data_IF_821434144240
#
_entry.id   IF_821434144240
#
_cell.length_a   1.000
_cell.length_b   1.000
_cell.length_c   1.000
_cell.angle_alpha   90.00
_cell.angle_beta   90.00
_cell.angle_gamma   90.00
#
_symmetry.space_group_name_H-M   'P 1'
#
loop_
_entity.id
_entity.type
_entity.pdbx_description
1 polymer ?
#
# COMPACT_ATOMS: atom_id res chain seq x y z
N UNK A 1 -11.66 3.95 32.75
CA UNK A 1 -10.24 3.61 33.64
C UNK A 1 -9.07 3.69 32.09
N UNK A 2 -8.28 4.43 32.55
CA UNK A 2 -7.11 3.75 31.62
C UNK A 2 -6.37 2.69 32.11
N UNK A 3 -5.67 1.78 30.75
CA UNK A 3 -5.14 0.43 31.21
C UNK A 3 -3.63 1.08 30.89
N UNK A 4 -3.26 0.46 32.16
CA UNK A 4 -1.90 0.72 32.63
C UNK A 4 -0.94 1.27 31.48
N UNK A 5 -0.08 2.10 32.05
CA UNK A 5 1.06 2.32 31.24
C UNK A 5 2.27 2.31 32.51
N UNK A 6 2.53 1.44 31.83
CA UNK A 6 3.83 0.97 33.05
C UNK A 6 5.47 0.77 32.64
N UNK A 7 5.69 2.08 32.70
CA UNK A 7 7.49 2.07 32.55
C UNK A 7 7.98 3.48 32.08
N UNK A 8 8.71 4.49 33.49
CA UNK A 8 8.55 5.72 33.62
C UNK A 8 9.75 6.66 33.08
N UNK A 9 10.13 6.25 31.76
CA UNK A 9 11.07 6.76 31.33
C UNK A 9 10.57 7.50 30.02
N UNK A 10 9.25 7.32 29.24
CA UNK A 10 9.14 7.74 27.68
C UNK A 10 7.60 8.47 28.41
N UNK A 11 7.53 9.67 27.94
CA UNK A 11 5.79 10.43 28.20
C UNK A 11 5.05 9.80 26.63
N UNK A 12 4.06 9.10 26.94
CA UNK A 12 3.55 8.82 26.24
C UNK A 12 2.96 10.28 25.19
N UNK A 13 3.09 9.80 24.15
CA UNK A 13 2.90 10.78 23.05
C UNK A 13 1.87 11.17 22.89
N UNK A 14 1.00 12.64 23.26
CA UNK A 14 -0.31 12.81 23.46
C UNK A 14 -1.02 12.38 22.03
N UNK A 15 -2.41 12.47 22.06
CA UNK A 15 -3.22 11.87 21.30
C UNK A 15 -3.10 12.71 19.65
N UNK A 16 -2.90 12.64 18.49
CA UNK A 16 -2.23 13.81 17.22
C UNK A 16 -4.01 14.04 17.40
N UNK A 17 -3.40 15.83 17.68
CA UNK A 17 -4.69 16.68 17.52
C UNK A 17 -5.57 16.33 16.38
N UNK A 18 -6.87 16.29 16.46
CA UNK A 18 -7.77 15.72 15.26
C UNK A 18 -8.65 14.32 15.52
N UNK A 19 -7.45 13.35 15.62
CA UNK A 19 -7.92 12.00 16.56
C UNK A 19 -8.90 11.62 17.52
N UNK A 20 -10.01 11.48 17.25
CA UNK A 20 -11.07 11.78 17.87
C UNK A 20 -11.23 9.90 18.60
N UNK A 21 -10.77 9.54 19.83
CA UNK A 21 -11.27 8.83 19.96
C UNK A 21 -12.87 7.73 20.02
N UNK A 22 -13.77 8.93 19.57
CA UNK A 22 -15.16 8.88 19.42
C UNK A 22 -15.32 8.28 17.98
N UNK A 23 -14.21 8.27 17.53
CA UNK A 23 -15.01 7.92 15.73
C UNK A 23 -15.37 6.22 15.27
N UNK A 24 -15.30 5.35 16.58
CA UNK A 24 -15.62 4.35 16.42
C UNK A 24 -17.63 4.26 17.03
N UNK A 25 -17.39 4.90 18.14
CA UNK A 25 -18.61 5.20 18.57
C UNK A 25 -20.15 5.97 17.34
N UNK A 26 -19.26 6.79 16.62
CA UNK A 26 -20.20 7.42 15.23
C UNK A 26 -20.71 6.24 14.17
N UNK A 27 -19.73 5.84 13.81
CA UNK A 27 -19.77 4.04 13.13
C UNK A 27 -21.01 3.36 13.32
N UNK A 28 -20.78 3.29 15.20
CA UNK A 28 -21.78 2.42 15.32
C UNK A 28 -23.29 3.47 15.36
N UNK A 29 -23.18 4.29 15.75
CA UNK A 29 -25.07 5.01 15.75
C UNK A 29 -25.43 4.90 14.37
N UNK A 30 -24.60 4.77 13.19
CA UNK A 30 -24.76 4.85 11.56
C UNK A 30 -25.49 3.26 11.82
N UNK A 31 -24.43 2.31 12.12
CA UNK A 31 -24.81 0.99 11.96
C UNK A 31 -26.43 0.53 12.96
N UNK A 32 -26.60 0.97 13.54
CA UNK A 32 -27.38 0.60 14.64
C UNK A 32 -28.54 1.31 13.73
N UNK A 33 -28.60 2.72 13.67
CA UNK A 33 -29.91 3.61 12.80
C UNK A 33 -29.92 2.55 11.39
N UNK A 34 -29.27 2.00 10.85
CA UNK A 34 -29.06 1.01 9.72
C UNK A 34 -28.93 2.09 8.32
N UNK A 35 -27.89 2.45 8.55
CA UNK A 35 -27.29 3.90 7.38
C UNK A 35 -26.77 2.67 6.96
N UNK A 36 -25.42 2.11 7.56
CA UNK A 36 -24.50 1.41 6.77
C UNK A 36 -23.99 -0.56 7.38
N UNK A 37 -23.37 -0.98 7.15
CA UNK A 37 -23.32 -2.04 7.44
C UNK A 37 -21.78 -2.95 6.92
N UNK A 38 -21.53 -4.22 7.34
CA UNK A 38 -20.47 -5.17 6.93
C UNK A 38 -20.04 -6.09 8.12
N UNK A 39 -19.37 -6.79 7.65
CA UNK A 39 -18.92 -8.19 8.31
C UNK A 39 -18.27 -7.92 9.83
N UNK A 40 -17.78 -6.56 9.97
CA UNK A 40 -16.87 -6.55 11.00
C UNK A 40 -18.27 -5.47 11.80
N UNK A 41 -19.20 -4.65 10.96
CA UNK A 41 -19.63 -3.91 12.14
C UNK A 41 -20.35 -4.82 13.70
N UNK A 42 -21.05 -5.89 13.97
CA UNK A 42 -21.68 -6.47 14.63
C UNK A 42 -20.32 -6.78 16.03
N UNK A 43 -18.88 -6.79 15.48
CA UNK A 43 -17.79 -7.33 16.34
C UNK A 43 -16.80 -5.70 16.80
N UNK A 44 -17.18 -4.61 15.90
CA UNK A 44 -17.10 -3.48 16.52
C UNK A 44 -18.04 -2.47 17.38
N UNK A 45 -19.83 -2.76 16.98
CA UNK A 45 -20.46 -2.01 17.43
C UNK A 45 -21.16 -2.63 18.65
N UNK A 46 -21.55 -4.26 18.38
CA UNK A 46 -22.16 -4.66 20.04
C UNK A 46 -21.96 -6.05 20.29
N UNK A 47 -20.63 -6.42 20.00
CA UNK A 47 -20.17 -7.67 20.68
C UNK A 47 -18.87 -7.45 21.30
N UNK A 48 -18.01 -6.23 20.69
CA UNK A 48 -16.87 -5.63 21.83
C UNK A 48 -15.79 -6.48 21.57
N UNK A 49 -15.61 -7.36 20.23
CA UNK A 49 -14.54 -8.12 19.87
C UNK A 49 -13.87 -7.30 18.78
N UNK A 50 -14.31 -6.23 18.35
CA UNK A 50 -13.24 -5.40 17.79
C UNK A 50 -12.95 -4.47 18.43
N UNK A 51 -11.94 -3.63 18.53
CA UNK A 51 -11.53 -3.08 20.24
C UNK A 51 -10.12 -1.74 19.22
N UNK A 52 -11.03 -0.69 19.36
CA UNK A 52 -9.76 0.75 18.75
C UNK A 52 -8.79 0.59 20.59
N UNK A 53 -7.58 0.69 19.94
CA UNK A 53 -6.38 0.84 20.68
C UNK A 53 -5.90 2.12 20.94
N UNK A 54 -5.71 2.88 19.16
CA UNK A 54 -4.77 4.53 19.15
C UNK A 54 -4.56 4.85 17.74
N UNK A 55 -4.64 6.31 17.26
CA UNK A 55 -4.87 6.51 16.34
C UNK A 55 -3.71 6.07 15.65
N UNK A 56 -2.87 6.35 14.70
CA UNK A 56 -1.72 6.09 13.79
C UNK A 56 -1.35 7.37 12.74
N UNK A 57 -2.72 7.97 12.16
CA UNK A 57 -2.07 8.72 11.20
C UNK A 57 -3.73 9.76 11.12
N UNK A 58 -3.85 11.11 11.41
CA UNK A 58 -4.80 11.84 10.61
C UNK A 58 -4.36 12.77 10.04
N UNK A 59 -4.95 12.91 8.85
CA UNK A 59 -4.56 14.36 8.00
C UNK A 59 -6.11 14.36 7.12
N UNK A 60 -6.65 15.62 7.13
CA UNK A 60 -7.59 15.80 6.02
C UNK A 60 -8.84 14.80 5.59
N UNK A 61 -9.29 14.24 6.98
CA UNK A 61 -10.16 13.04 7.42
C UNK A 61 -9.64 11.76 7.06
N UNK A 62 -8.60 11.48 6.31
CA UNK A 62 -7.85 10.27 6.47
C UNK A 62 -7.55 9.85 7.83
N UNK A 63 -7.37 8.50 8.04
CA UNK A 63 -7.32 7.78 9.03
C UNK A 63 -6.82 6.47 9.17
N UNK A 64 -5.91 6.35 10.01
CA UNK A 64 -5.74 4.97 10.11
C UNK A 64 -5.68 4.66 11.69
N UNK A 65 -6.31 3.61 12.15
CA UNK A 65 -6.15 3.29 13.46
C UNK A 65 -5.91 1.98 13.88
N UNK A 66 -5.48 1.77 14.71
CA UNK A 66 -4.96 0.62 15.47
C UNK A 66 -6.01 -0.59 16.62
N UNK A 67 -6.32 -1.38 15.92
CA UNK A 67 -7.60 -1.76 16.65
C UNK A 67 -7.26 -3.38 17.03
N UNK A 68 -7.80 -4.05 17.69
CA UNK A 68 -7.14 -5.64 18.05
C UNK A 68 -8.61 -6.36 18.14
N UNK A 69 -8.56 -7.20 17.12
CA UNK A 69 -9.53 -7.86 16.59
C UNK A 69 -9.86 -9.50 17.51
N UNK A 70 -10.31 -10.23 18.03
CA UNK A 70 -10.52 -11.34 18.73
C UNK A 70 -8.95 -11.55 19.13
N UNK A 71 -8.47 -10.46 19.72
CA UNK A 71 -7.09 -10.91 19.87
C UNK A 71 -5.88 -10.61 18.80
N UNK A 72 -6.09 -10.52 17.82
CA UNK A 72 -5.33 -9.89 16.94
C UNK A 72 -4.98 -8.99 16.59
N UNK A 73 -3.46 -7.71 16.79
CA UNK A 73 -3.63 -6.70 15.96
C UNK A 73 -3.92 -6.51 14.71
N UNK A 74 -4.96 -5.31 14.40
CA UNK A 74 -5.68 -4.87 13.07
C UNK A 74 -5.07 -3.63 12.82
N UNK A 75 -5.60 -3.16 11.30
CA UNK A 75 -5.26 -1.70 11.32
C UNK A 75 -6.61 -1.28 10.58
N UNK A 76 -7.29 -0.55 11.06
CA UNK A 76 -8.07 -0.05 10.50
C UNK A 76 -8.27 1.46 9.55
N UNK A 77 -8.63 1.51 8.22
CA UNK A 77 -8.25 2.51 7.46
C UNK A 77 -10.19 2.99 6.73
N UNK A 78 -9.26 4.67 6.54
CA UNK A 78 -10.87 5.55 5.73
C UNK A 78 -9.69 6.23 5.35
N UNK A 79 -10.39 6.91 3.82
CA UNK A 79 -9.94 8.28 3.15
C UNK A 79 -10.33 9.35 3.71
N UNK A 80 -11.71 8.83 4.14
CA UNK A 80 -12.26 10.24 4.90
C UNK A 80 -12.94 9.81 6.71
N UNK A 81 -13.04 10.73 6.83
CA UNK A 81 -13.47 10.96 8.42
C UNK A 81 -14.92 10.09 8.98
N UNK A 82 -15.92 10.20 8.15
CA UNK A 82 -17.32 9.95 8.32
C UNK A 82 -17.69 9.03 7.14
N UNK A 83 -18.98 8.87 7.92
CA UNK A 83 -19.32 7.83 6.35
C UNK A 83 -20.18 8.64 5.68
N UNK A 84 -20.53 9.89 6.32
CA UNK A 84 -21.24 11.02 5.00
C UNK A 84 -20.79 11.55 4.42
N UNK A 85 -19.26 11.43 4.37
CA UNK A 85 -18.57 12.12 3.81
C UNK A 85 -18.31 11.97 2.29
N UNK A 86 -18.65 10.47 2.34
CA UNK A 86 -18.83 9.79 1.11
C UNK A 86 -19.81 10.15 0.43
N UNK A 87 -19.90 10.84 -1.04
CA UNK A 87 -21.04 10.89 -1.93
C UNK A 87 -22.37 9.51 -1.87
N UNK A 88 -22.96 9.66 -2.00
CA UNK A 88 -23.75 8.68 -1.96
C UNK A 88 -24.17 7.94 -2.76
N UNK A 89 -24.98 6.61 -3.09
CA UNK A 89 -25.18 6.62 -4.55
C UNK A 89 -26.51 6.67 -5.14
N UNK A 90 -26.04 7.75 -6.10
CA UNK A 90 -27.98 8.27 -6.60
C UNK A 90 -29.12 7.45 -6.66
N UNK A 91 -28.64 5.93 -6.96
CA UNK A 91 -29.95 4.67 -7.17
C UNK A 91 -30.35 4.76 -5.56
N UNK A 92 -30.00 4.84 -4.71
CA UNK A 92 -30.39 4.89 -3.06
C UNK A 92 -31.32 6.07 -2.73
N UNK A 93 -31.32 7.18 -3.67
CA UNK A 93 -32.06 8.31 -3.34
C UNK A 93 -33.40 8.27 -3.39
N UNK A 94 -34.27 8.20 -2.29
CA UNK A 94 -35.82 7.89 -2.81
C UNK A 94 -36.36 7.21 -1.64
N UNK A 95 -37.64 7.35 -1.45
CA UNK A 95 -38.37 6.83 -0.63
C UNK A 95 -38.62 5.25 -0.91
N UNK A 96 -37.94 4.53 -0.35
CA UNK A 96 -38.55 3.13 0.17
C UNK A 96 -39.66 2.48 0.02
N UNK A 97 -40.26 2.56 -1.47
CA UNK A 97 -42.02 2.63 -1.78
C UNK A 97 -41.96 0.68 -1.68
N UNK A 98 -42.93 0.89 -0.84
CA UNK A 98 -43.27 -0.62 -0.82
C UNK A 98 -43.68 -1.13 -3.03
N UNK A 99 -42.15 -2.01 -3.39
CA UNK A 99 -42.67 -1.75 -4.93
C UNK A 99 -41.10 -1.46 -5.35
N UNK A 100 -39.75 -1.17 -4.41
CA UNK A 100 -38.83 -0.16 -4.67
C UNK A 100 -38.44 -0.34 -6.13
N UNK A 101 -37.87 0.52 -7.39
CA UNK A 101 -37.35 0.21 -8.06
C UNK A 101 -36.37 -0.63 -8.39
N UNK A 102 -36.19 -1.81 -9.09
CA UNK A 102 -35.04 -2.58 -9.31
C UNK A 102 -34.33 -2.43 -9.99
N UNK A 103 -33.56 -1.47 -8.86
CA UNK A 103 -32.23 -1.57 -9.64
C UNK A 103 -31.39 -2.56 -10.67
N UNK A 104 -31.59 -2.42 -11.71
CA UNK A 104 -31.04 -3.39 -12.90
C UNK A 104 -29.68 -3.63 -12.35
N UNK A 105 -29.11 -5.22 -12.07
CA UNK A 105 -28.18 -5.30 -12.03
C UNK A 105 -26.97 -4.80 -12.73
N UNK A 106 -27.25 -4.75 -14.20
CA UNK A 106 -26.47 -4.35 -15.34
C UNK A 106 -26.18 -3.07 -14.68
N UNK A 107 -27.40 -2.10 -14.18
CA UNK A 107 -26.74 -0.37 -14.24
C UNK A 107 -25.88 -0.22 -12.85
N UNK A 108 -25.92 -1.10 -11.94
CA UNK A 108 -25.32 -1.32 -10.62
C UNK A 108 -23.60 -1.62 -10.71
N UNK A 109 -23.67 -2.66 -12.19
CA UNK A 109 -22.31 -3.33 -12.66
C UNK A 109 -21.29 -1.90 -13.19
N UNK A 110 -22.64 -1.38 -14.41
CA UNK A 110 -22.16 -0.25 -14.75
C UNK A 110 -21.61 1.28 -14.20
N UNK A 111 -21.75 1.32 -12.98
CA UNK A 111 -21.39 2.19 -11.61
C UNK A 111 -19.98 2.07 -11.14
N UNK A 112 -20.23 0.49 -10.89
CA UNK A 112 -19.18 0.20 -10.06
C UNK A 112 -17.78 0.11 -10.86
N UNK A 113 -18.01 -0.55 -12.49
CA UNK A 113 -17.14 -0.67 -13.80
C UNK A 113 -16.39 0.81 -13.49
N UNK A 114 -17.34 2.14 -13.31
CA UNK A 114 -16.70 3.44 -13.63
C UNK A 114 -15.85 4.03 -12.81
N UNK A 115 -16.55 3.31 -11.40
CA UNK A 115 -15.53 3.87 -10.04
C UNK A 115 -14.29 3.17 -10.24
N UNK A 116 -14.15 1.68 -10.28
CA UNK A 116 -13.14 0.76 -10.64
C UNK A 116 -12.35 1.37 -11.68
N UNK A 117 -12.71 1.80 -12.94
CA UNK A 117 -11.76 3.03 -13.94
C UNK A 117 -11.42 4.16 -13.60
N UNK A 118 -12.17 5.05 -12.72
CA UNK A 118 -11.51 6.10 -12.19
C UNK A 118 -10.65 5.83 -11.12
N UNK A 119 -10.73 4.97 -10.49
CA UNK A 119 -10.03 4.86 -9.48
C UNK A 119 -8.12 4.06 -9.66
N UNK A 120 -8.66 3.37 -10.33
CA UNK A 120 -7.18 2.32 -11.26
C UNK A 120 -7.08 2.18 -12.50
N UNK A 121 -7.76 2.99 -13.82
CA UNK A 121 -7.84 3.05 -14.76
C UNK A 121 -7.95 1.58 -15.41
N UNK A 122 -8.50 0.79 -14.92
CA UNK A 122 -9.08 -0.80 -15.11
C UNK A 122 -9.79 -0.90 -15.88
N UNK A 123 -10.20 -1.80 -16.71
CA UNK A 123 -11.62 -2.02 -17.15
C UNK A 123 -11.46 -3.50 -16.98
N UNK A 124 -12.12 -4.22 -16.17
CA UNK A 124 -12.70 -5.22 -15.53
C UNK A 124 -13.48 -6.16 -16.08
N UNK A 125 -13.69 -7.21 -16.14
CA UNK A 125 -14.94 -8.65 -16.61
C UNK A 125 -15.83 -8.24 -15.63
N UNK A 126 -16.98 -8.00 -16.07
CA UNK A 126 -18.47 -8.58 -15.62
C UNK A 126 -17.84 -9.63 -14.53
N UNK A 127 -17.14 -11.22 -14.12
CA UNK A 127 -17.03 -11.99 -13.51
C UNK A 127 -16.58 -11.73 -12.14
N UNK A 128 -15.13 -10.76 -12.69
CA UNK A 128 -14.51 -9.85 -11.45
C UNK A 128 -15.26 -8.65 -11.04
N UNK A 129 -15.93 -7.79 -11.60
CA UNK A 129 -16.86 -7.12 -10.36
C UNK A 129 -18.25 -7.23 -9.66
N UNK A 130 -18.58 -8.70 -10.26
CA UNK A 130 -19.30 -9.12 -9.72
C UNK A 130 -18.56 -9.80 -8.36
N UNK A 131 -17.86 -10.21 -8.56
CA UNK A 131 -16.50 -10.80 -6.92
C UNK A 131 -16.54 -9.41 -5.96
N UNK A 132 -16.55 -8.50 -6.29
CA UNK A 132 -16.91 -7.16 -5.00
C UNK A 132 -18.34 -7.14 -4.64
N UNK A 133 -18.62 -7.67 -4.95
CA UNK A 133 -20.35 -7.48 -4.59
C UNK A 133 -21.10 -8.38 -3.91
N UNK A 134 -21.70 -7.94 -3.02
CA UNK A 134 -22.97 -8.57 -2.16
C UNK A 134 -23.51 -9.45 -2.97
N UNK A 135 -23.63 -11.19 -2.79
CA UNK A 135 -24.52 -11.82 -3.39
C UNK A 135 -26.38 -12.32 -2.35
N UNK A 136 -26.91 -11.77 -3.10
CA UNK A 136 -28.44 -11.68 -2.72
C UNK A 136 -28.89 -10.29 -2.40
N UNK A 137 -30.37 -10.20 -2.84
CA UNK A 137 -31.10 -9.00 -2.38
C UNK A 137 -31.71 -9.31 -1.35
N UNK A 138 -31.21 -9.33 0.15
CA UNK A 138 -31.40 -9.35 1.25
C UNK A 138 -32.52 -8.40 1.80
N UNK A 139 -32.65 -8.27 3.47
CA UNK A 139 -33.50 -7.27 3.77
C UNK A 139 -32.23 -5.73 4.26
N UNK A 140 -30.98 -6.51 4.08
CA UNK A 140 -29.58 -5.46 4.21
C UNK A 140 -29.20 -5.12 3.17
N UNK A 141 -29.81 -5.31 1.97
CA UNK A 141 -29.19 -5.03 0.31
C UNK A 141 -28.76 -3.43 0.48
N UNK A 142 -29.55 -2.91 0.70
CA UNK A 142 -29.30 -1.11 0.44
C UNK A 142 -28.28 -0.85 1.55
N UNK A 143 -28.06 -1.43 2.47
CA UNK A 143 -26.87 -0.63 3.52
C UNK A 143 -25.99 -1.11 3.21
N UNK A 144 -25.99 -2.77 2.61
CA UNK A 144 -24.66 -3.31 1.95
C UNK A 144 -24.19 -2.24 0.92
N UNK A 145 -24.86 -2.18 -0.41
CA UNK A 145 -24.68 -0.87 -1.34
C UNK A 145 -24.11 0.04 -1.10
N UNK A 146 -24.91 0.82 0.29
CA UNK A 146 -24.37 2.00 0.28
C UNK A 146 -22.61 1.95 0.79
N UNK A 147 -22.21 1.09 1.53
CA UNK A 147 -21.27 0.74 2.21
C UNK A 147 -20.19 0.12 1.35
N UNK A 148 -20.64 -0.43 0.54
CA UNK A 148 -19.45 -0.87 -0.64
C UNK A 148 -19.11 0.20 -1.72
N UNK A 149 -20.31 1.19 -1.62
CA UNK A 149 -20.09 2.04 -2.59
C UNK A 149 -19.20 3.36 -2.07
N UNK A 150 -19.14 3.36 -0.84
CA UNK A 150 -18.38 4.39 -0.24
C UNK A 150 -16.74 3.25 0.02
N UNK A 151 -17.17 2.30 0.27
CA UNK A 151 -15.18 1.69 -0.24
C UNK A 151 -14.72 1.50 -1.17
N UNK A 152 -15.81 1.93 -2.88
CA UNK A 152 -14.95 2.06 -3.83
C UNK A 152 -14.73 2.90 -4.43
N UNK A 153 -14.84 4.40 -3.52
CA UNK A 153 -14.56 5.50 -4.11
C UNK A 153 -13.11 5.50 -2.86
N UNK A 154 -12.72 5.12 -2.30
CA UNK A 154 -10.92 4.62 -1.81
C UNK A 154 -10.33 4.09 -2.88
N UNK A 155 -9.17 4.49 -3.90
CA UNK A 155 -8.26 3.94 -4.46
C UNK A 155 -7.27 2.76 -3.99
N UNK A 156 -7.05 3.05 -2.18
CA UNK A 156 -6.51 1.72 -1.85
C UNK A 156 -7.65 0.64 -1.36
N UNK A 157 -8.58 0.82 -1.25
CA UNK A 157 -9.35 -0.34 -0.79
C UNK A 157 -9.76 -0.91 -1.97
N UNK A 158 -9.96 -0.28 -2.91
CA UNK A 158 -10.50 -0.95 -4.75
C UNK A 158 -8.79 -1.78 -4.33
N UNK A 159 -7.97 -1.74 -5.27
CA UNK A 159 -6.50 -1.97 -5.50
C UNK A 159 -6.16 -3.07 -4.14
N UNK A 160 -6.18 -2.54 -2.79
CA UNK A 160 -5.78 -4.06 -2.03
C UNK A 160 -6.87 -5.56 -2.58
N UNK A 161 -8.17 -5.24 -2.97
CA UNK A 161 -9.36 -5.88 -2.94
C UNK A 161 -8.90 -7.10 -4.01
N UNK A 162 -8.37 -6.13 -5.25
CA UNK A 162 -8.24 -6.62 -6.29
C UNK A 162 -6.83 -7.55 -6.66
N UNK A 163 -5.93 -7.35 -5.18
CA UNK A 163 -4.74 -7.51 -5.39
C UNK A 163 -4.85 -8.93 -4.57
N UNK A 164 -5.86 -8.94 -3.70
CA UNK A 164 -6.29 -10.24 -2.99
C UNK A 164 -6.12 -11.37 -3.41
N UNK A 165 -5.11 -12.33 -2.94
CA UNK A 165 -4.83 -13.77 -3.55
C UNK A 165 -4.20 -13.80 -4.77
N UNK A 166 -3.93 -12.45 -5.64
CA UNK A 166 -3.09 -12.63 -6.53
C UNK A 166 -1.60 -11.80 -5.98
N UNK A 167 -1.74 -11.38 -5.15
CA UNK A 167 0.16 -10.79 -4.58
C UNK A 167 0.29 -11.08 -3.23
N UNK A 168 1.36 -11.83 -3.16
CA UNK A 168 1.91 -11.81 -1.65
C UNK A 168 2.29 -10.44 -0.99
N UNK A 169 2.44 -9.64 -1.71
CA UNK A 169 2.89 -8.24 -1.77
C UNK A 169 2.46 -6.87 -1.16
N UNK A 170 0.73 -7.40 -1.27
CA UNK A 170 -0.34 -6.59 -0.80
C UNK A 170 -1.04 -6.96 0.49
N UNK A 171 -1.38 -6.04 0.90
CA UNK A 171 -2.18 -6.29 2.58
C UNK A 171 -3.54 -6.85 1.79
N UNK A 172 -4.04 -8.25 2.94
CA UNK A 172 -5.03 -8.93 2.29
C UNK A 172 -6.10 -8.18 3.34
N UNK A 173 -7.32 -7.58 2.44
CA UNK A 173 -8.71 -7.18 2.76
C UNK A 173 -9.05 -7.65 3.83
N UNK A 174 -9.44 -7.79 5.24
CA UNK A 174 -9.93 -8.27 6.59
C UNK A 174 -11.06 -8.68 6.33
N UNK A 175 -12.03 -7.50 6.39
CA UNK A 175 -13.53 -7.24 6.01
C UNK A 175 -13.79 -5.55 6.05
N UNK A 176 -14.99 -5.03 6.42
CA UNK A 176 -15.09 -3.57 6.86
C UNK A 176 -16.59 -3.69 7.88
N UNK A 177 -16.74 -2.22 7.97
CA UNK A 177 -17.61 -1.82 8.77
C UNK A 177 -18.32 -0.09 7.78
N UNK A 178 -19.05 -0.18 7.18
CA UNK A 178 -19.36 1.15 6.33
C UNK A 178 -18.00 1.40 5.70
N UNK A 179 -17.36 2.50 5.95
CA UNK A 179 -16.61 3.27 4.49
C UNK A 179 -15.25 2.88 5.31
N UNK A 180 -15.04 2.18 6.83
CA UNK A 180 -14.02 1.86 7.53
C UNK A 180 -13.52 -0.07 7.02
N UNK A 181 -12.46 -0.39 6.19
CA UNK A 181 -12.27 -1.60 5.87
C UNK A 181 -10.72 -1.63 7.14
N UNK A 182 -10.87 -3.19 7.20
CA UNK A 182 -9.26 -3.42 8.16
C UNK A 182 -8.46 -4.19 7.58
N UNK A 183 -7.06 -4.06 7.70
CA UNK A 183 -5.91 -4.66 7.46
C UNK A 183 -5.18 -5.68 8.70
N UNK A 184 -4.44 -6.32 8.21
CA UNK A 184 -3.76 -7.03 9.12
C UNK A 184 -2.45 -6.25 10.01
N UNK A 185 -2.17 -6.14 10.85
CA UNK A 185 -0.80 -5.32 11.37
C UNK A 185 0.01 -5.60 11.16
N UNK A 186 0.92 -5.08 10.62
CA UNK A 186 2.45 -4.95 10.00
C UNK A 186 3.27 -3.88 10.27
N UNK A 187 4.32 -4.01 11.05
CA UNK A 187 5.40 -3.00 11.87
C UNK A 187 5.47 -2.77 10.46
N UNK A 188 5.62 -1.22 9.76
CA UNK A 188 5.97 -0.39 9.09
C UNK A 188 7.49 0.03 9.13
N UNK A 189 8.34 0.24 7.56
CA UNK A 189 9.58 0.88 8.08
C UNK A 189 9.65 1.99 8.53
N UNK A 190 10.84 2.53 8.85
CA UNK A 190 11.23 3.91 9.33
C UNK A 190 12.64 3.72 9.04
N UNK A 191 12.96 5.54 8.27
CA UNK A 191 14.59 5.88 7.82
C UNK A 191 15.21 5.62 9.69
N UNK A 192 14.80 5.98 10.66
CA UNK A 192 14.83 5.57 12.23
C UNK A 192 15.55 4.17 12.37
N UNK A 193 14.54 3.60 11.58
CA UNK A 193 15.25 1.90 12.05
C UNK A 193 16.75 1.79 10.77
N UNK A 194 17.98 1.25 11.32
CA UNK A 194 18.76 1.35 11.32
C UNK A 194 19.18 -0.05 9.70
N UNK A 195 18.17 -1.05 9.69
CA UNK A 195 17.80 -1.78 8.73
C UNK A 195 16.69 -1.40 7.71
N UNK A 196 16.39 0.21 7.86
CA UNK A 196 15.05 0.56 7.67
C UNK A 196 13.70 0.18 8.42
N UNK A 197 13.83 -1.33 8.37
CA UNK A 197 12.29 -2.30 8.96
C UNK A 197 12.91 -2.49 10.27
N UNK A 198 11.64 -3.22 11.16
CA UNK A 198 11.77 -3.45 12.44
C UNK A 198 12.37 -5.05 12.12
N UNK A 199 13.30 -5.43 12.36
CA UNK A 199 13.69 -6.52 12.76
C UNK A 199 13.55 -7.41 14.25
N UNK A 200 12.45 -8.25 13.72
CA UNK A 200 12.18 -8.53 15.06
C UNK A 200 12.86 -9.86 15.45
N UNK A 201 13.42 -10.18 16.57
CA UNK A 201 14.40 -10.87 17.57
C UNK A 201 15.01 -12.39 16.70
N UNK A 202 14.97 -12.56 15.36
CA UNK A 202 15.47 -13.55 14.55
C UNK A 202 16.31 -12.69 13.78
N UNK A 203 16.83 -11.97 14.13
CA UNK A 203 18.06 -11.33 13.23
C UNK A 203 19.10 -10.77 14.05
N UNK A 204 18.84 -11.50 15.26
CA UNK A 204 19.21 -11.19 16.93
C UNK A 204 20.71 -11.55 17.23
N UNK A 205 21.81 -10.79 16.15
CA UNK A 205 23.36 -10.42 16.41
C UNK A 205 23.30 -9.28 16.44
N UNK A 206 24.83 -8.74 16.84
CA UNK A 206 25.32 -7.32 17.00
C UNK A 206 25.09 -6.44 15.89
N UNK A 207 24.47 -5.29 16.10
CA UNK A 207 24.38 -4.32 14.88
C UNK A 207 25.24 -4.11 13.68
N UNK A 208 25.25 -5.00 12.59
CA UNK A 208 26.09 -4.83 11.05
C UNK A 208 26.92 -6.13 11.44
N UNK A 209 26.23 -7.46 12.21
CA UNK A 209 26.61 -8.15 12.25
C UNK A 209 25.87 -9.38 10.61
N UNK A 210 26.79 -10.58 10.54
CA UNK A 210 25.60 -11.12 9.88
C UNK A 210 24.07 -11.61 9.89
N UNK A 211 23.86 -11.87 10.54
CA UNK A 211 22.34 -11.85 10.19
C UNK A 211 21.47 -10.72 10.18
N UNK A 212 22.24 -10.15 10.15
CA UNK A 212 21.26 -8.42 9.80
C UNK A 212 22.19 -8.15 8.37
N UNK A 213 22.76 -8.91 8.18
CA UNK A 213 23.40 -9.09 6.67
C UNK A 213 22.25 -9.25 5.86
N UNK A 214 22.21 -11.02 6.46
CA UNK A 214 21.35 -11.94 5.59
C UNK A 214 19.73 -11.53 5.40
N UNK A 215 18.88 -11.04 6.98
CA UNK A 215 18.09 -10.43 6.62
C UNK A 215 17.55 -9.15 5.86
N UNK A 216 18.37 -8.49 5.58
CA UNK A 216 19.21 -7.39 4.29
C UNK A 216 18.70 -7.68 2.80
N UNK A 217 19.50 -8.90 2.76
CA UNK A 217 19.73 -9.61 1.28
C UNK A 217 18.77 -10.23 1.59
N UNK A 218 18.01 -10.92 1.99
CA UNK A 218 16.64 -11.75 2.06
C UNK A 218 15.36 -10.23 1.57
N UNK A 219 15.35 -9.68 2.47
CA UNK A 219 14.10 -8.28 1.77
C UNK A 219 14.87 -8.01 0.50
N UNK A 220 15.71 -7.41 0.17
CA UNK A 220 16.23 -7.16 -0.88
C UNK A 220 15.61 -7.92 -1.86
N UNK A 221 16.16 -9.42 -1.93
CA UNK A 221 15.25 -9.81 -2.91
C UNK A 221 13.82 -9.94 -2.87
N UNK A 222 13.06 -9.73 -1.80
CA UNK A 222 12.08 -9.80 -2.35
C UNK A 222 11.21 -8.49 -2.63
N UNK A 223 12.26 -7.28 -2.25
CA UNK A 223 12.20 -5.63 -2.80
C UNK A 223 12.04 -6.70 -4.44
N UNK A 224 13.21 -6.89 -5.00
CA UNK A 224 13.25 -7.15 -6.62
C UNK A 224 12.01 -8.01 -7.12
N UNK A 225 11.61 -9.28 -6.20
CA UNK A 225 10.03 -9.93 -6.94
C UNK A 225 9.01 -8.80 -6.43
N UNK A 226 8.79 -8.18 -5.54
CA UNK A 226 7.47 -7.46 -5.86
C UNK A 226 8.02 -6.55 -6.80
N UNK A 227 8.91 -6.23 -7.49
CA UNK A 227 9.03 -5.17 -8.39
C UNK A 227 8.53 -5.90 -9.89
N UNK A 228 9.62 -6.93 -9.92
CA UNK A 228 8.94 -7.89 -11.15
C UNK A 228 7.56 -8.23 -11.15
N UNK A 229 6.60 -8.49 -10.03
CA UNK A 229 5.73 -8.91 -10.15
C UNK A 229 4.65 -8.11 -10.65
N UNK A 230 4.91 -6.88 -9.96
CA UNK A 230 4.12 -5.72 -10.24
C UNK A 230 4.22 -4.69 -11.82
N UNK A 231 5.85 -5.35 -11.84
CA UNK A 231 6.06 -4.94 -13.41
C UNK A 231 5.21 -5.95 -14.59
N UNK A 232 4.70 -7.18 -14.49
CA UNK A 232 4.76 -8.18 -15.22
C UNK A 232 3.43 -9.14 -14.87
N UNK A 233 3.34 -8.87 -14.07
CA UNK A 233 1.86 -10.40 -13.64
C UNK A 233 0.63 -9.75 -13.74
N UNK A 234 0.44 -8.69 -14.36
CA UNK A 234 -0.95 -8.20 -14.46
C UNK A 234 -0.88 -7.85 -15.80
N UNK A 235 -2.26 -7.21 -15.81
CA UNK A 235 -2.61 -7.13 -17.75
C UNK A 235 -2.09 -5.62 -18.46
N UNK A 236 -1.91 -4.62 -17.01
CA UNK A 236 -0.94 -3.17 -16.77
C UNK A 236 0.08 -3.41 -16.17
N UNK A 237 1.32 -2.82 -15.93
CA UNK A 237 1.96 -2.49 -15.19
C UNK A 237 1.58 -1.45 -14.46
N UNK A 238 1.79 -2.13 -12.49
CA UNK A 238 1.33 -1.07 -11.38
C UNK A 238 2.74 -0.41 -11.35
N UNK A 239 2.29 1.32 -11.30
CA UNK A 239 3.69 1.78 -11.02
C UNK A 239 3.57 2.20 -9.10
N UNK A 240 4.55 2.77 -8.45
CA UNK A 240 4.69 2.70 -7.65
C UNK A 240 5.55 4.07 -7.61
N UNK A 241 4.47 5.51 -7.27
CA UNK A 241 5.31 6.53 -7.06
C UNK A 241 5.42 7.12 -5.86
N UNK A 242 5.04 6.62 -4.90
CA UNK A 242 5.73 6.87 -3.10
C UNK A 242 6.49 5.82 -2.36
N UNK A 243 7.95 5.65 -2.88
CA UNK A 243 8.28 4.99 -2.43
C UNK A 243 9.51 5.19 -1.37
N UNK A 244 9.27 4.75 -0.01
CA UNK A 244 9.80 4.92 1.46
C UNK A 244 9.62 4.40 2.31
N UNK A 245 10.12 3.96 3.49
CA UNK A 245 10.61 3.29 4.40
C UNK A 245 8.94 3.12 4.81
N UNK A 246 8.42 3.70 4.99
CA UNK A 246 6.64 3.86 5.64
C UNK A 246 5.63 3.32 5.12
N UNK A 247 6.42 3.22 4.05
CA UNK A 247 4.75 2.41 3.28
C UNK A 247 5.06 1.05 2.60
N UNK A 248 5.90 0.43 3.70
CA UNK A 248 6.12 -0.67 3.86
C UNK A 248 6.24 -1.62 4.82
N UNK A 249 6.27 -2.72 4.38
CA UNK A 249 6.09 -3.60 6.20
C UNK A 249 6.69 -4.70 5.94
N UNK A 250 7.86 -5.69 6.75
CA UNK A 250 8.15 -6.70 6.63
C UNK A 250 7.91 -7.88 6.74
N UNK A 251 7.50 -8.97 6.60
CA UNK A 251 6.28 -9.95 7.38
C UNK A 251 8.03 -10.98 7.85
N UNK A 252 7.59 -11.83 9.00
CA UNK A 252 8.94 -12.56 9.54
C UNK A 252 9.40 -13.62 8.67
N UNK A 253 8.96 -13.99 7.48
CA UNK A 253 9.28 -14.90 6.30
C UNK A 253 10.11 -13.80 5.45
N UNK A 254 10.34 -12.21 5.67
CA UNK A 254 10.73 -11.77 4.98
C UNK A 254 10.07 -11.00 3.76
N UNK A 255 8.87 -11.54 3.52
CA UNK A 255 8.50 -10.78 2.57
C UNK A 255 8.00 -9.50 2.80
N UNK A 256 8.31 -8.72 1.54
CA UNK A 256 7.93 -7.50 1.62
C UNK A 256 6.61 -6.74 1.08
N UNK A 257 5.62 -6.01 2.18
CA UNK A 257 4.37 -5.63 1.41
C UNK A 257 4.38 -4.20 1.63
N UNK A 258 3.47 -4.18 0.66
CA UNK A 258 2.93 -2.67 0.46
C UNK A 258 2.04 -2.19 1.55
N UNK A 259 1.93 -1.70 2.62
CA UNK A 259 1.20 -1.43 3.53
C UNK A 259 0.15 0.10 3.32
N UNK A 260 0.95 0.83 2.08
CA UNK A 260 0.14 1.98 1.74
C UNK A 260 0.52 2.33 0.75
N UNK A 261 -0.93 2.09 -0.56
CA UNK A 261 -0.71 1.99 -1.42
C UNK A 261 -1.55 2.76 -2.18
N UNK A 262 -1.76 4.37 -1.58
CA UNK A 262 -2.49 5.34 -1.98
C UNK A 262 -2.09 6.09 -3.29
N UNK A 263 -0.57 5.49 -3.54
CA UNK A 263 -0.12 6.52 -4.82
C UNK A 263 0.72 5.46 -5.56
N UNK A 264 -0.03 4.17 -5.66
CA UNK A 264 -0.22 3.52 -6.43
C UNK A 264 -1.22 3.03 -7.84
N UNK A 265 -1.03 2.81 -8.88
CA UNK A 265 -1.77 3.20 -10.30
C UNK A 265 -1.13 2.32 -11.27
N UNK A 266 -2.04 1.65 -12.03
CA UNK A 266 -1.84 0.85 -13.55
C UNK A 266 -1.75 1.75 -14.56
N UNK A 267 -1.04 1.34 -15.38
CA UNK A 267 -0.36 2.04 -16.41
C UNK A 267 -1.58 3.08 -17.21
N UNK A 268 -2.80 2.39 -17.19
CA UNK A 268 -3.63 3.52 -17.57
C UNK A 268 -3.99 5.11 -16.87
N UNK A 269 -4.10 4.86 -15.89
CA UNK A 269 -4.53 5.72 -14.82
C UNK A 269 -3.12 6.88 -14.75
N UNK A 270 -2.42 5.88 -14.83
CA UNK A 270 -0.63 6.61 -14.60
C UNK A 270 -0.75 7.49 -15.90
N UNK A 271 -0.99 7.12 -16.94
CA UNK A 271 -0.79 7.87 -18.03
C UNK A 271 -1.69 9.26 -18.15
N UNK A 272 -2.75 8.93 -17.63
CA UNK A 272 -3.72 10.16 -17.04
C UNK A 272 -3.09 11.12 -16.32
N UNK A 273 -2.44 10.94 -14.96
CA UNK A 273 -2.02 11.40 -14.18
C UNK A 273 -1.05 12.28 -14.60
N UNK A 274 -0.04 11.62 -15.21
CA UNK A 274 0.91 12.46 -16.11
C UNK A 274 1.02 13.58 -17.18
N UNK A 275 0.13 13.13 -17.96
CA UNK A 275 -0.07 14.46 -19.42
C UNK A 275 -0.94 15.56 -17.98
N UNK A 276 -0.08 15.95 -18.24
CA UNK A 276 -0.37 17.93 -17.73
C UNK A 276 -0.10 18.92 -18.21
N UNK A 277 -0.46 20.31 -18.03
CA UNK A 277 0.34 21.36 -18.66
C UNK A 277 1.76 21.38 -17.93
N UNK A 278 2.56 22.04 -19.24
CA UNK A 278 4.09 22.07 -18.11
C UNK A 278 4.81 23.42 -18.57
N UNK A 279 5.78 24.08 -17.78
CA UNK A 279 7.23 25.22 -17.94
C UNK A 279 8.42 24.46 -18.23
N UNK A 280 8.36 22.67 -17.11
CA UNK A 280 9.40 22.33 -17.45
C UNK A 280 9.59 20.98 -16.77
N UNK A 281 10.48 20.36 -16.73
CA UNK A 281 10.49 19.02 -16.61
C UNK A 281 9.62 18.41 -15.04
N UNK A 282 10.12 19.33 -13.78
CA UNK A 282 9.84 18.87 -12.54
C UNK A 282 8.20 19.21 -12.57
N UNK A 283 7.81 19.78 -13.58
CA UNK A 283 6.50 19.86 -13.27
C UNK A 283 5.28 18.79 -14.00
N UNK A 284 6.65 17.66 -14.58
CA UNK A 284 6.32 16.26 -14.84
C UNK A 284 6.38 15.28 -13.69
N UNK A 285 6.28 15.95 -12.62
CA UNK A 285 6.87 14.71 -11.78
C UNK A 285 5.45 14.70 -10.52
N UNK A 286 5.18 13.66 -10.68
CA UNK A 286 4.18 12.75 -9.38
C UNK A 286 4.86 12.33 -8.56
N UNK A 287 5.29 12.84 -7.65
CA UNK A 287 6.12 12.04 -6.74
C UNK A 287 7.21 11.50 -7.37
N UNK A 288 7.48 10.25 -7.05
CA UNK A 288 8.65 9.27 -7.82
C UNK A 288 8.80 8.93 -9.29
N UNK A 289 7.29 9.15 -9.84
CA UNK A 289 7.01 8.73 -11.09
C UNK A 289 6.85 10.06 -11.83
N UNK A 290 8.17 9.97 -12.72
CA UNK A 290 8.64 10.98 -13.34
C UNK A 290 8.41 10.73 -15.45
N UNK A 291 7.98 11.72 -15.71
CA UNK A 291 8.28 12.02 -17.10
C UNK A 291 8.87 13.28 -17.67
N UNK A 292 8.23 13.86 -19.06
CA UNK A 292 9.28 14.83 -19.79
C UNK A 292 8.43 15.78 -20.11
N UNK A 293 8.56 17.25 -19.85
CA UNK A 293 7.84 18.14 -20.38
C UNK A 293 8.58 18.69 -21.96
N UNK A 294 7.39 18.23 -22.93
CA UNK A 294 7.86 19.16 -24.47
C UNK A 294 7.68 20.77 -24.49
N UNK A 295 8.55 21.21 -24.44
CA UNK A 295 8.46 22.43 -24.72
C UNK A 295 7.56 23.31 -25.69
N UNK A 296 8.15 22.45 -26.50
CA UNK A 296 7.05 22.73 -27.84
C UNK A 296 5.78 22.94 -27.75
N UNK A 297 5.08 22.25 -27.05
CA UNK A 297 3.50 21.62 -26.79
C UNK A 297 3.33 22.23 -25.53
N UNK A 298 3.84 22.64 -24.49
CA UNK A 298 4.10 22.88 -22.88
C UNK A 298 3.40 21.78 -22.86
N UNK A 299 3.51 20.69 -22.91
CA UNK A 299 2.85 19.70 -21.91
C UNK A 299 4.00 18.33 -21.86
N UNK A 300 3.59 18.01 -20.50
CA UNK A 300 3.72 16.46 -20.10
C UNK A 300 3.71 15.50 -20.90
N UNK A 301 4.80 14.29 -21.00
CA UNK A 301 4.60 12.98 -21.82
C UNK A 301 3.59 12.32 -20.97
N UNK A 302 2.96 11.56 -21.66
CA UNK A 302 2.07 10.60 -20.63
C UNK A 302 2.77 9.35 -20.42
N UNK A 303 3.95 9.18 -20.83
CA UNK A 303 4.99 7.95 -20.35
C UNK A 303 5.77 8.05 -19.47
N UNK A 304 5.76 7.67 -18.15
CA UNK A 304 6.88 7.26 -17.14
C UNK A 304 8.14 6.81 -17.57
N UNK A 305 9.25 7.83 -17.75
CA UNK A 305 10.69 7.78 -17.71
C UNK A 305 11.09 7.06 -16.79
N UNK A 306 10.99 6.68 -15.30
CA UNK A 306 11.92 6.20 -14.75
C UNK A 306 11.11 4.91 -14.86
N UNK A 307 11.49 3.76 -13.85
CA UNK A 307 10.99 2.44 -13.54
C UNK A 307 10.88 2.31 -11.51
N UNK A 308 9.84 1.23 -11.23
CA UNK A 308 10.07 1.07 -10.03
C UNK A 308 10.85 0.79 -9.11
N UNK A 309 11.99 -0.38 -10.44
CA UNK A 309 13.61 -1.08 -10.10
C UNK A 309 14.12 0.40 -9.56
N UNK A 310 14.20 1.42 -10.60
CA UNK A 310 14.52 2.36 -9.91
C UNK A 310 14.84 3.72 -9.05
N UNK A 311 13.53 3.77 -8.63
CA UNK A 311 12.97 4.21 -7.20
C UNK A 311 13.25 3.08 -6.28
N UNK A 312 12.99 1.76 -6.01
CA UNK A 312 13.49 1.17 -4.97
C UNK A 312 14.77 1.11 -4.74
N UNK A 313 15.46 1.18 -5.64
CA UNK A 313 17.15 1.11 -5.80
C UNK A 313 17.90 2.79 -4.97
N UNK A 314 16.81 3.50 -5.50
CA UNK A 314 17.18 5.02 -5.15
C UNK A 314 16.68 5.23 -3.14
N UNK A 315 15.51 4.63 -3.07
CA UNK A 315 15.23 4.84 -2.30
C UNK A 315 15.57 4.09 -0.91
N UNK A 316 15.30 2.76 -1.43
CA UNK A 316 15.16 1.80 -0.23
C UNK A 316 17.52 1.44 -0.57
N UNK A 317 17.45 0.88 -1.52
CA UNK A 317 18.44 -0.32 -1.66
C UNK A 317 19.98 1.02 -1.56
N UNK A 318 19.71 1.90 -1.75
CA UNK A 318 20.99 2.80 -1.68
C UNK A 318 21.51 3.00 -0.41
N UNK A 319 20.28 3.04 0.72
CA UNK A 319 20.56 2.74 2.10
C UNK A 319 21.46 2.31 2.80
N UNK A 320 21.03 0.64 2.16
CA UNK A 320 21.48 -0.48 2.78
C UNK A 320 22.96 -0.86 1.89
N UNK A 321 23.09 -0.14 0.95
CA UNK A 321 24.70 -0.73 -0.11
C UNK A 321 25.46 0.21 0.06
N UNK A 322 25.09 1.80 0.32
CA UNK A 322 25.73 2.65 -0.26
C UNK A 322 26.88 3.41 1.01
N UNK A 323 26.47 2.50 2.09
CA UNK A 323 27.60 2.75 3.15
C UNK A 323 28.82 1.65 3.06
N UNK A 324 30.09 2.26 3.52
CA UNK A 324 30.94 1.40 3.69
C UNK A 324 31.19 0.81 5.26
N UNK A 325 29.89 0.65 5.62
CA UNK A 325 29.87 -0.13 6.92
C UNK A 325 30.23 -1.36 6.69
N UNK A 326 31.65 -1.52 7.18
CA UNK A 326 32.13 -2.81 7.31
C UNK A 326 31.86 -4.05 7.99
N UNK A 327 30.68 -4.40 7.37
CA UNK A 327 30.00 -5.55 7.54
C UNK A 327 31.36 -6.52 7.33
N UNK A 328 31.72 -7.08 8.10
CA UNK A 328 32.92 -8.31 7.54
C UNK A 328 32.33 -9.75 7.36
N UNK A 329 30.69 -9.62 7.11
CA UNK A 329 30.40 -10.76 7.07
C UNK A 329 30.25 -10.95 5.74
N UNK A 330 30.06 -10.21 4.49
CA UNK A 330 30.11 -10.56 3.21
C UNK A 330 31.79 -9.94 2.67
N UNK A 331 32.03 -10.71 1.48
CA UNK A 331 33.36 -10.02 0.82
C UNK A 331 33.66 -8.84 0.45
N UNK A 332 34.73 -8.10 0.85
CA UNK A 332 34.68 -6.51 -0.14
C UNK A 332 34.10 -6.43 -1.25
N UNK A 333 34.76 -7.69 -2.23
CA UNK A 333 34.60 -7.45 -3.64
C UNK A 333 32.99 -8.01 -3.90
N UNK A 334 31.78 -8.43 -2.93
CA UNK A 334 31.19 -8.36 -3.65
C UNK A 334 29.97 -7.16 -3.26
N UNK A 335 30.71 -6.92 -2.01
CA UNK A 335 30.08 -5.35 -1.80
C UNK A 335 30.19 -3.89 -2.03
N UNK A 336 31.47 -4.24 -3.04
CA UNK A 336 31.94 -3.05 -3.90
C UNK A 336 31.13 -3.38 -5.46
N UNK A 337 30.55 -5.07 -5.65
CA UNK A 337 29.75 -5.21 -6.69
C UNK A 337 28.57 -4.81 -6.64
N UNK A 338 27.66 -4.48 -5.14
CA UNK A 338 26.81 -4.62 -4.82
C UNK A 338 26.29 -2.85 -4.98
N UNK A 339 27.30 -2.14 -4.39
CA UNK A 339 27.41 -0.84 -4.40
C UNK A 339 27.68 -0.53 -5.73
N UNK A 340 28.16 -0.50 -6.79
CA UNK A 340 28.39 -0.56 -8.22
C UNK A 340 26.78 -0.90 -9.21
N UNK A 341 26.44 -1.82 -8.87
CA UNK A 341 24.96 -1.81 -9.09
C UNK A 341 23.95 -1.47 -8.58
N UNK A 342 23.77 -1.13 -7.26
CA UNK A 342 22.53 -0.25 -6.90
C UNK A 342 22.66 1.49 -7.15
N UNK A 343 23.85 1.94 -7.45
CA UNK A 343 24.30 2.84 -7.83
C UNK A 343 23.87 3.15 -9.47
N UNK A 344 24.39 2.50 -10.00
CA UNK A 344 23.65 2.21 -11.76
C UNK A 344 22.44 2.00 -11.78
N UNK A 345 21.77 0.91 -10.87
CA UNK A 345 20.38 0.69 -10.96
C UNK A 345 19.17 2.47 -9.99
N UNK A 346 19.53 3.30 -9.63
CA UNK A 346 19.48 4.47 -8.93
C UNK A 346 19.97 5.43 -10.22
N UNK A 347 20.33 5.40 -11.14
CA UNK A 347 20.46 6.30 -11.90
C UNK A 347 19.49 5.96 -12.79
N UNK A 348 18.61 7.65 -13.03
CA UNK A 348 17.63 8.11 -13.95
C UNK A 348 18.07 7.88 -15.71
N UNK A 349 19.45 7.89 -15.67
CA UNK A 349 20.45 7.61 -17.11
C UNK A 349 20.01 8.92 -17.06
N UNK A 350 21.54 9.28 -18.15
CA UNK A 350 21.97 10.36 -19.00
C UNK A 350 20.84 10.72 -20.36
N UNK A 351 20.76 11.23 -21.03
CA UNK A 351 19.79 11.57 -22.31
C UNK A 351 20.39 10.82 -23.24
N UNK A 352 21.48 9.47 -23.05
CA UNK A 352 21.62 9.30 -24.61
C UNK A 352 21.44 7.41 -24.18
N UNK A 353 21.03 6.77 -23.12
CA UNK A 353 20.27 5.50 -22.83
C UNK A 353 19.33 5.61 -22.76
N UNK A 354 18.20 4.66 -23.52
CA UNK A 354 16.63 4.05 -22.91
C UNK A 354 16.53 3.15 -22.13
N UNK A 355 16.20 4.00 -20.97
CA UNK A 355 15.82 3.31 -19.35
C UNK A 355 15.47 1.76 -19.30
N UNK A 356 14.15 1.66 -20.49
CA UNK A 356 13.52 0.69 -20.02
C UNK A 356 14.47 -0.79 -20.73
N UNK A 357 15.50 -0.72 -21.58
CA UNK A 357 16.57 -1.39 -22.10
C UNK A 357 17.18 -1.79 -20.76
N UNK A 358 17.99 -0.81 -20.16
CA UNK A 358 18.68 -0.64 -18.76
C UNK A 358 18.34 -1.71 -17.88
N UNK A 359 17.09 -1.05 -17.10
CA UNK A 359 16.56 -1.87 -16.12
C UNK A 359 16.51 -4.04 -16.05
N UNK A 360 16.02 -3.94 -17.26
CA UNK A 360 16.18 -5.56 -16.81
C UNK A 360 17.84 -5.98 -16.75
N UNK A 361 18.70 -5.42 -17.72
CA UNK A 361 19.90 -6.17 -16.99
C UNK A 361 20.88 -5.59 -15.92
N UNK A 362 19.96 -4.40 -15.20
CA UNK A 362 20.16 -4.31 -13.69
C UNK A 362 19.69 -4.96 -12.68
N UNK A 363 18.25 -5.40 -13.32
CA UNK A 363 17.76 -6.49 -11.94
C UNK A 363 18.31 -7.80 -11.90
N UNK A 364 18.70 -8.58 -13.01
CA UNK A 364 19.72 -9.65 -12.44
C UNK A 364 20.70 -9.64 -12.46
N UNK A 365 21.58 -8.59 -12.92
CA UNK A 365 22.64 -8.12 -11.77
C UNK A 365 22.69 -7.92 -10.06
N UNK A 366 21.78 -7.36 -9.62
CA UNK A 366 21.22 -7.34 -8.34
C UNK A 366 20.99 -8.76 -7.80
N UNK A 367 20.34 -9.36 -8.43
CA UNK A 367 19.26 -10.55 -7.86
C UNK A 367 20.55 -11.45 -7.81
N UNK A 368 21.43 -11.45 -8.90
CA UNK A 368 22.46 -12.52 -8.60
C UNK A 368 23.63 -11.97 -7.68
N UNK A 369 23.34 -10.95 -7.41
CA UNK A 369 24.92 -10.68 -6.28
C UNK A 369 24.41 -10.21 -4.83
N UNK A 370 22.89 -10.28 -4.82
CA UNK A 370 22.24 -10.71 -3.37
C UNK A 370 22.17 -11.85 -2.87
N UNK A 371 21.51 -13.15 -3.93
CA UNK A 371 22.09 -14.52 -4.11
C UNK A 371 23.19 -14.95 -3.65
N UNK A 372 24.68 -14.19 -4.17
CA UNK A 372 25.45 -14.49 -3.71
C UNK A 372 25.80 -13.96 -2.41
N UNK A 373 25.74 -13.12 -2.20
CA UNK A 373 26.09 -12.41 -0.48
C UNK A 373 24.87 -13.65 0.93
N UNK A 374 23.85 -14.22 -0.07
CA UNK A 374 23.18 -15.31 0.70
C UNK A 374 24.12 -16.56 1.44
N UNK A 375 24.60 -16.78 -0.33
CA UNK A 375 25.52 -18.39 -0.19
C UNK A 375 27.19 -17.68 0.78
N UNK A 376 28.08 -17.03 0.28
CA UNK A 376 28.71 -16.15 1.49
C UNK A 376 28.29 -16.38 3.15
N UNK A 377 27.25 -16.06 3.34
CA UNK A 377 26.55 -15.40 4.66
C UNK A 377 26.21 -16.74 4.79
N UNK A 378 26.29 -17.71 4.50
CA UNK A 378 25.48 -19.54 4.83
C UNK A 378 26.83 -20.13 5.26
N UNK A 379 27.88 -19.91 3.81
CA UNK A 379 29.05 -20.73 4.33
C UNK A 379 30.07 -20.28 5.43
N UNK A 380 29.87 -18.83 5.51
CA UNK A 380 31.15 -18.27 7.03
C UNK A 380 30.60 -18.91 8.31
N UNK A 381 29.38 -19.88 8.57
CA UNK A 381 28.52 -20.41 9.97
C UNK A 381 28.29 -21.96 9.76
N UNK A 382 28.80 -22.23 8.48
CA UNK A 382 29.13 -23.66 8.87
C UNK A 382 30.27 -23.45 9.43
#
# INVERSE_FOLDING_TARGET
>A
KRPECRDQLHPCPPPLAGCDPLSPSFQCQDYEGGALAGDLCEDLCAAGRLRYRRCLYYERGKKVLQADWRGRPVILKSKEEAFASFPPLSLLEGPAEEGGQDVLEAELLLLVAGEVRSALGLELSRSRLGALWPRGRGPRWRRQLASLWALLQQEEFVLLSLLRDLSRHALPVLGSCGHFYAVEYLAAGSPRHRALFPLDGAAGGSPGGRGQAKAISDMALSFLDMVSHFDNDFSHRLHLCDVKPENFAIRSDFTVVAIDVDMAFFEPKMREILEQNCTGDEDCNFFDCFSKCDLRVNKCGAQRVNSNLQVVCDKIFRHWFSSTLKSSAISFQLQRQLREAVRECADPGGPAGDPQRAAPKVFWKLQRLLQASLRELQEAGK
#
